data_IF_957875085136
#
_entry.id   IF_957875085136
#
_cell.length_a   1.000
_cell.length_b   1.000
_cell.length_c   1.000
_cell.angle_alpha   90.00
_cell.angle_beta   90.00
_cell.angle_gamma   90.00
#
_symmetry.space_group_name_H-M   'P 1'
#
loop_
_entity.id
_entity.type
_entity.pdbx_description
1 polymer ?
#
# COMPACT_ATOMS: atom_id res chain seq x y z
N UNK A 1 1.08 1.08 26.36
CA UNK A 1 1.39 1.23 25.36
C UNK A 1 0.26 0.13 24.57
N UNK A 2 -0.35 0.82 23.44
CA UNK A 2 -1.48 0.35 22.34
C UNK A 2 -0.70 -0.70 21.67
N UNK A 3 -1.16 -2.33 21.64
CA UNK A 3 -0.66 -2.98 20.38
C UNK A 3 -0.90 -2.43 18.92
N UNK A 4 -0.12 -2.56 18.29
CA UNK A 4 0.04 -2.22 16.37
C UNK A 4 0.08 -3.47 15.58
N UNK A 5 -0.75 -3.86 14.98
CA UNK A 5 -0.62 -5.08 14.10
C UNK A 5 -0.44 -4.69 12.75
N UNK A 6 0.58 -5.29 12.44
CA UNK A 6 1.44 -5.55 10.65
C UNK A 6 0.47 -6.15 10.02
N UNK A 7 0.97 -5.98 8.38
CA UNK A 7 0.95 -6.64 7.18
C UNK A 7 2.43 -7.80 7.21
N UNK A 8 1.89 -8.57 6.60
CA UNK A 8 3.40 -9.48 5.43
C UNK A 8 4.75 -8.42 5.40
N UNK A 9 4.29 -6.97 5.12
CA UNK A 9 5.72 -6.08 4.70
C UNK A 9 5.69 -5.00 5.74
N UNK A 10 5.05 -5.41 7.06
CA UNK A 10 5.79 -4.27 8.43
C UNK A 10 4.72 -2.96 8.42
N UNK A 11 3.97 -2.77 7.24
CA UNK A 11 2.95 -2.24 7.63
C UNK A 11 1.84 -1.88 7.86
N UNK A 12 1.25 -0.80 9.18
CA UNK A 12 0.09 -1.30 10.41
C UNK A 12 -1.06 -1.52 9.36
N UNK A 13 -1.47 -2.72 9.55
CA UNK A 13 -3.01 -3.30 9.22
C UNK A 13 -4.01 -3.66 10.40
N UNK A 14 -4.93 -2.87 10.17
CA UNK A 14 -6.27 -2.98 11.16
C UNK A 14 -6.99 -3.90 10.66
N UNK A 15 -7.14 -4.84 9.33
CA UNK A 15 -8.32 -5.75 9.01
C UNK A 15 -7.91 -7.01 9.76
N UNK A 16 -8.35 -7.56 10.45
CA UNK A 16 -8.32 -8.87 10.77
C UNK A 16 -9.75 -9.74 9.90
N UNK A 17 -9.51 -11.01 8.99
CA UNK A 17 -10.95 -12.08 8.45
C UNK A 17 -10.55 -13.23 9.21
N UNK A 18 -11.70 -14.05 10.24
CA UNK A 18 -11.70 -14.81 10.56
C UNK A 18 -12.83 -15.60 9.81
N UNK A 19 -12.26 -16.45 9.33
CA UNK A 19 -13.33 -17.71 8.79
C UNK A 19 -13.27 -18.89 9.11
N UNK A 20 -14.30 -20.12 8.85
CA UNK A 20 -14.21 -21.38 9.17
C UNK A 20 -13.29 -22.16 8.06
N UNK A 21 -12.24 -22.82 8.49
CA UNK A 21 -11.37 -23.66 7.87
C UNK A 21 -11.18 -25.17 7.66
N UNK A 22 -11.25 -25.85 7.06
CA UNK A 22 -11.40 -27.53 7.08
C UNK A 22 -10.30 -28.16 6.75
N UNK A 23 -9.37 -28.32 7.92
CA UNK A 23 -8.06 -29.20 7.82
C UNK A 23 -8.61 -30.89 7.37
N UNK A 24 -8.12 -31.20 5.48
CA UNK A 24 -8.46 -32.21 4.93
C UNK A 24 -7.41 -33.37 5.99
N UNK A 25 -6.49 -33.02 5.97
CA UNK A 25 -5.37 -34.08 6.54
C UNK A 25 -6.39 -34.54 8.52
N UNK A 26 -6.61 -33.54 9.14
CA UNK A 26 -6.73 -33.73 10.22
C UNK A 26 -8.20 -33.75 10.61
N UNK A 27 -9.14 -33.89 9.33
CA UNK A 27 -10.20 -34.20 9.23
C UNK A 27 -11.17 -33.17 10.29
N UNK A 28 -10.70 -32.21 10.61
CA UNK A 28 -10.98 -31.04 11.68
C UNK A 28 -11.55 -29.38 11.01
N UNK A 29 -12.38 -29.03 11.74
CA UNK A 29 -12.56 -27.57 11.03
C UNK A 29 -12.28 -26.68 12.85
N UNK A 30 -11.83 -25.67 12.16
CA UNK A 30 -11.26 -24.58 12.79
C UNK A 30 -11.56 -23.17 12.28
N UNK A 31 -11.91 -22.47 13.32
CA UNK A 31 -11.69 -20.58 12.90
C UNK A 31 -10.38 -20.02 12.70
N UNK A 32 -10.00 -19.31 11.55
CA UNK A 32 -8.63 -18.98 11.96
C UNK A 32 -8.56 -17.58 11.08
N UNK A 33 -7.66 -16.36 11.66
CA UNK A 33 -6.87 -15.38 11.37
C UNK A 33 -6.49 -15.43 9.88
N UNK A 34 -6.58 -14.41 9.07
CA UNK A 34 -5.99 -14.45 7.69
C UNK A 34 -5.29 -13.81 7.14
N UNK A 35 -5.29 -12.58 7.96
CA UNK A 35 -4.82 -10.84 7.36
C UNK A 35 -3.62 -10.63 8.02
N UNK A 36 -3.04 -10.58 9.07
CA UNK A 36 -2.27 -10.57 10.12
C UNK A 36 -1.05 -10.95 10.20
N UNK A 37 0.38 -10.31 9.86
CA UNK A 37 1.31 -11.11 10.57
C UNK A 37 1.52 -11.59 12.26
N UNK A 38 1.46 -10.65 12.62
CA UNK A 38 2.29 -10.46 13.72
C UNK A 38 0.95 -10.64 14.70
N UNK A 39 -0.43 -10.42 14.64
CA UNK A 39 -1.51 -10.98 15.29
C UNK A 39 -0.85 -12.44 15.88
N UNK A 40 -1.79 -12.54 16.87
CA UNK A 40 -2.27 -13.58 17.92
C UNK A 40 -2.43 -14.22 16.66
N UNK A 41 -2.62 -15.89 16.90
CA UNK A 41 -3.33 -16.38 15.61
C UNK A 41 -4.08 -17.62 16.43
N UNK A 42 -5.18 -17.52 17.53
CA UNK A 42 -5.77 -18.47 17.79
C UNK A 42 -6.52 -19.39 17.04
N UNK A 43 -6.40 -20.79 17.49
CA UNK A 43 -6.94 -22.01 16.40
C UNK A 43 -8.20 -22.05 17.33
N UNK A 44 -9.23 -21.62 17.10
CA UNK A 44 -10.13 -22.14 17.74
C UNK A 44 -11.37 -22.97 16.96
N UNK A 45 -10.74 -24.54 17.38
CA UNK A 45 -11.31 -25.44 17.06
C UNK A 45 -13.23 -25.63 16.90
N UNK A 46 -13.78 -25.91 15.88
CA UNK A 46 -15.09 -25.53 15.52
C UNK A 46 -15.69 -26.74 16.56
N UNK A 47 -16.70 -26.25 17.14
CA UNK A 47 -17.69 -25.95 17.67
C UNK A 47 -18.83 -26.69 16.66
N UNK A 48 -20.37 -27.50 17.57
CA UNK A 48 -21.66 -28.21 16.52
C UNK A 48 -22.05 -26.71 16.38
N UNK A 49 -22.64 -25.74 17.18
CA UNK A 49 -23.24 -24.32 16.77
C UNK A 49 -21.72 -23.63 16.73
N UNK A 50 -21.41 -23.31 15.15
CA UNK A 50 -20.29 -22.75 14.35
C UNK A 50 -21.14 -20.90 14.56
N UNK A 51 -22.16 -21.16 14.55
CA UNK A 51 -22.98 -19.28 14.31
C UNK A 51 -22.91 -18.88 15.78
N UNK A 52 -22.89 -19.55 16.90
CA UNK A 52 -22.83 -19.09 18.53
C UNK A 52 -21.74 -19.02 18.24
N UNK A 53 -20.60 -20.06 17.81
CA UNK A 53 -19.28 -19.32 18.18
C UNK A 53 -18.90 -18.57 17.32
N UNK A 54 -19.15 -18.25 16.46
CA UNK A 54 -18.98 -17.01 16.00
C UNK A 54 -19.07 -15.86 16.96
N UNK A 55 -20.22 -15.80 17.61
CA UNK A 55 -20.12 -14.68 18.19
C UNK A 55 -19.30 -14.25 19.76
N UNK A 56 -18.92 -15.69 20.07
CA UNK A 56 -18.32 -15.71 21.15
C UNK A 56 -16.51 -15.14 20.66
N UNK A 57 -16.31 -15.66 19.38
CA UNK A 57 -15.13 -15.41 18.87
C UNK A 57 -15.50 -13.68 18.63
N UNK A 58 -16.10 -13.30 17.88
CA UNK A 58 -16.65 -11.74 17.81
C UNK A 58 -16.54 -11.25 19.66
N UNK A 59 -17.00 -11.49 20.80
CA UNK A 59 -16.81 -10.98 21.95
C UNK A 59 -15.40 -11.04 22.26
N UNK A 60 -14.82 -12.04 22.00
CA UNK A 60 -13.56 -12.55 22.87
C UNK A 60 -12.65 -11.08 22.00
N UNK A 61 -12.41 -10.92 20.67
CA UNK A 61 -11.91 -10.22 19.62
C UNK A 61 -12.51 -8.89 20.29
N UNK A 62 -13.56 -8.39 20.35
CA UNK A 62 -13.97 -7.33 21.21
C UNK A 62 -13.78 -6.70 22.65
N UNK A 63 -13.65 -7.66 23.63
CA UNK A 63 -12.45 -7.29 24.59
C UNK A 63 -11.27 -6.94 24.32
N UNK A 64 -10.73 -7.71 23.44
CA UNK A 64 -9.12 -6.99 23.20
C UNK A 64 -9.27 -5.98 21.97
N UNK A 65 -10.31 -4.98 21.91
CA UNK A 65 -10.12 -3.79 21.16
C UNK A 65 -9.96 -3.76 19.92
N UNK A 66 -10.91 -5.45 19.26
CA UNK A 66 -11.15 -4.97 17.74
C UNK A 66 -12.58 -4.42 17.81
N UNK A 67 -13.06 -4.19 16.78
CA UNK A 67 -14.45 -3.94 16.38
C UNK A 67 -14.97 -5.04 15.48
N UNK A 68 -15.86 -5.69 16.05
CA UNK A 68 -15.92 -7.08 14.86
C UNK A 68 -17.70 -7.28 14.08
N UNK A 69 -17.67 -7.49 12.81
CA UNK A 69 -18.83 -7.82 12.44
C UNK A 69 -19.04 -9.26 11.72
N UNK A 70 -20.23 -9.86 12.18
CA UNK A 70 -20.57 -10.86 11.26
C UNK A 70 -21.49 -11.18 10.10
N UNK A 71 -20.68 -11.77 9.31
CA UNK A 71 -21.38 -11.89 7.89
C UNK A 71 -21.49 -13.81 7.50
N UNK A 72 -21.77 -13.59 6.24
CA UNK A 72 -22.01 -15.23 6.32
C UNK A 72 -21.44 -15.29 4.12
N UNK A 73 -20.18 -16.35 4.39
CA UNK A 73 -19.72 -16.11 2.79
C UNK A 73 -20.90 -17.23 1.83
N UNK A 74 -20.50 -17.92 0.60
CA UNK A 74 -21.31 -18.33 -0.18
C UNK A 74 -21.79 -19.69 -0.16
N UNK A 75 -20.97 -20.11 1.18
CA UNK A 75 -21.81 -21.59 1.50
C UNK A 75 -22.57 -21.42 3.15
N UNK A 76 -23.17 -20.40 3.31
CA UNK A 76 -23.83 -20.04 4.32
C UNK A 76 -23.04 -20.19 5.84
N UNK A 77 -21.72 -20.11 5.77
CA UNK A 77 -20.91 -20.17 7.08
C UNK A 77 -20.55 -19.22 7.05
N UNK A 78 -20.24 -18.58 9.01
CA UNK A 78 -19.94 -17.46 9.32
C UNK A 78 -18.37 -16.68 9.10
N UNK A 79 -18.70 -15.73 8.55
CA UNK A 79 -17.02 -14.67 8.68
C UNK A 79 -17.15 -13.80 9.26
N UNK A 80 -16.35 -13.74 10.35
CA UNK A 80 -16.13 -12.68 11.50
C UNK A 80 -14.79 -11.64 10.57
N UNK A 81 -15.16 -10.18 10.65
CA UNK A 81 -14.28 -9.07 10.22
C UNK A 81 -14.36 -8.25 11.07
N UNK A 82 -13.12 -8.10 11.88
CA UNK A 82 -12.54 -7.59 12.77
C UNK A 82 -11.85 -6.14 12.44
N UNK A 83 -11.84 -5.21 13.08
CA UNK A 83 -11.00 -3.89 12.76
C UNK A 83 -10.36 -3.72 14.18
N UNK A 84 -8.86 -3.71 14.01
CA UNK A 84 -8.30 -3.25 15.40
C UNK A 84 -8.63 -1.40 15.50
N UNK A 85 -8.64 -0.86 16.73
CA UNK A 85 -9.24 0.53 16.88
C UNK A 85 -7.96 0.81 16.77
N UNK A 86 -6.90 0.46 17.68
CA UNK A 86 -5.80 1.37 17.58
C UNK A 86 -5.23 1.72 16.36
N UNK A 87 -5.23 0.29 15.88
CA UNK A 87 -4.16 0.07 14.50
C UNK A 87 -4.94 1.10 13.07
N UNK A 88 -6.01 1.34 13.41
CA UNK A 88 -6.79 2.38 12.50
C UNK A 88 -6.59 3.44 12.86
N UNK A 89 -6.79 4.08 14.07
CA UNK A 89 -7.04 5.27 14.68
C UNK A 89 -4.95 5.76 14.53
N UNK A 90 -3.99 4.67 14.42
CA UNK A 90 -2.78 4.70 13.98
C UNK A 90 -2.57 5.08 12.65
N UNK A 91 -3.35 4.70 11.55
CA UNK A 91 -3.49 4.55 9.94
C UNK A 91 -4.33 5.78 9.96
N UNK A 92 -5.20 6.50 10.52
CA UNK A 92 -5.78 7.39 10.07
C UNK A 92 -5.03 8.85 10.14
N UNK A 93 -4.57 8.42 11.42
CA UNK A 93 -3.46 9.97 12.16
C UNK A 93 -2.27 10.01 11.05
N UNK A 94 -1.63 8.55 10.78
CA UNK A 94 -0.41 8.76 9.58
C UNK A 94 -0.58 9.56 8.54
N UNK A 95 -2.26 9.01 8.01
CA UNK A 95 -2.81 9.44 6.80
C UNK A 95 -2.88 10.97 6.27
N UNK A 96 -3.56 11.44 7.51
CA UNK A 96 -3.80 12.79 7.53
C UNK A 96 -2.51 13.76 8.02
N UNK A 97 -1.56 13.12 8.84
CA UNK A 97 -0.14 13.68 8.74
C UNK A 97 0.24 13.98 7.68
N UNK A 98 0.46 12.78 6.63
CA UNK A 98 0.93 13.21 4.80
C UNK A 98 -0.11 13.43 4.35
N UNK A 99 -1.08 14.06 4.47
CA UNK A 99 -2.02 14.47 3.56
C UNK A 99 -2.03 16.57 4.17
N UNK A 100 -2.20 16.51 5.26
CA UNK A 100 -1.47 17.94 5.80
C UNK A 100 -0.15 18.14 5.61
N UNK A 101 0.83 17.72 5.77
CA UNK A 101 1.82 17.91 4.99
C UNK A 101 2.42 18.11 3.20
N UNK A 102 1.16 17.51 2.71
CA UNK A 102 1.48 17.87 1.50
C UNK A 102 0.20 18.58 0.86
N UNK A 103 -0.53 19.49 1.73
CA UNK A 103 -2.00 20.15 1.47
C UNK A 103 -1.40 21.33 0.45
N UNK A 104 -0.48 22.03 0.46
CA UNK A 104 -0.17 23.46 -0.24
C UNK A 104 1.16 22.64 -0.96
N UNK A 105 1.22 21.25 -1.35
CA UNK A 105 2.30 20.93 -2.56
C UNK A 105 2.62 21.53 -3.53
N UNK A 106 3.99 21.61 -4.06
CA UNK A 106 4.47 22.36 -5.30
C UNK A 106 4.08 21.02 -6.15
N UNK A 107 3.45 20.94 -7.29
CA UNK A 107 3.07 20.04 -8.34
C UNK A 107 4.63 20.58 -9.12
N UNK A 108 5.15 19.16 -9.57
CA UNK A 108 6.55 19.20 -10.41
C UNK A 108 6.95 17.33 -10.93
N UNK A 109 7.87 17.21 -11.50
CA UNK A 109 8.38 16.31 -12.08
C UNK A 109 9.53 15.98 -11.30
N UNK A 110 9.85 14.41 -10.91
CA UNK A 110 10.94 13.84 -10.53
C UNK A 110 11.35 12.73 -11.24
N UNK A 111 12.55 12.73 -11.61
CA UNK A 111 13.04 11.26 -12.09
C UNK A 111 14.26 10.71 -11.06
N UNK A 112 14.26 9.18 -11.19
CA UNK A 112 15.16 8.68 -10.53
C UNK A 112 16.52 8.44 -11.43
N UNK A 113 17.71 8.43 -10.82
CA UNK A 113 18.96 7.87 -11.42
C UNK A 113 19.78 8.81 -12.44
N UNK A 114 20.64 8.51 -13.15
CA UNK A 114 21.60 9.59 -13.52
C UNK A 114 20.54 10.52 -14.81
N UNK A 115 20.67 11.67 -14.85
CA UNK A 115 20.37 12.96 -15.72
C UNK A 115 21.38 12.55 -17.12
N UNK A 116 20.84 11.70 -18.29
CA UNK A 116 21.53 11.71 -19.54
C UNK A 116 21.90 13.03 -19.74
N UNK A 117 23.17 13.34 -20.46
CA UNK A 117 23.69 14.32 -20.89
C UNK A 117 22.98 15.01 -22.00
N UNK A 118 22.02 14.49 -22.79
CA UNK A 118 21.43 14.92 -23.89
C UNK A 118 19.85 14.81 -23.29
N UNK A 119 19.55 15.17 -22.38
CA UNK A 119 18.28 15.23 -21.98
C UNK A 119 17.36 14.20 -22.22
N UNK A 120 17.60 13.27 -22.89
CA UNK A 120 16.92 12.19 -23.44
C UNK A 120 16.80 11.44 -23.07
N UNK A 121 15.89 10.69 -22.47
CA UNK A 121 15.81 9.48 -22.43
C UNK A 121 15.37 8.45 -23.10
N UNK A 122 15.67 6.64 -22.79
CA UNK A 122 15.76 5.95 -23.88
C UNK A 122 14.29 4.79 -23.56
N UNK A 123 13.87 4.89 -24.41
CA UNK A 123 12.84 3.52 -24.30
C UNK A 123 13.35 2.50 -24.31
N UNK A 124 13.78 1.21 -23.58
CA UNK A 124 14.40 -0.01 -23.66
C UNK A 124 13.55 -0.99 -24.22
N UNK A 125 12.38 -1.07 -24.09
CA UNK A 125 11.55 -2.23 -24.56
C UNK A 125 11.36 -2.23 -26.54
N UNK A 126 11.67 -0.70 -27.09
CA UNK A 126 12.01 -0.83 -28.30
C UNK A 126 13.39 0.05 -28.74
N UNK A 127 13.93 -0.04 -28.14
CA UNK A 127 15.59 0.30 -27.96
C UNK A 127 15.75 2.17 -29.01
N UNK A 128 14.34 2.45 -28.73
CA UNK A 128 15.19 4.37 -29.43
C UNK A 128 14.79 5.08 -28.18
N UNK A 129 15.33 6.04 -28.80
CA UNK A 129 15.18 7.59 -28.15
C UNK A 129 14.01 8.02 -28.13
N UNK A 130 13.54 8.43 -26.70
CA UNK A 130 12.36 9.88 -26.43
C UNK A 130 12.32 10.87 -27.00
N UNK A 131 10.98 11.86 -26.83
CA UNK A 131 11.68 13.52 -27.44
C UNK A 131 12.04 13.84 -26.44
N UNK A 132 12.47 13.32 -25.33
CA UNK A 132 13.08 14.36 -24.21
C UNK A 132 13.26 13.18 -22.82
N UNK A 133 13.23 13.78 -21.75
CA UNK A 133 13.31 13.37 -20.77
C UNK A 133 12.06 12.28 -19.91
N UNK A 134 12.31 10.96 -19.81
CA UNK A 134 10.91 10.38 -19.06
C UNK A 134 11.58 10.73 -17.53
N UNK A 135 10.12 11.07 -17.29
CA UNK A 135 9.98 11.68 -15.68
C UNK A 135 8.86 11.28 -14.93
N UNK A 136 8.50 11.50 -13.66
CA UNK A 136 6.94 11.05 -13.19
C UNK A 136 6.91 12.49 -12.32
N UNK A 137 5.30 11.92 -12.32
CA UNK A 137 4.63 13.73 -11.96
C UNK A 137 5.20 13.75 -10.07
N UNK A 138 5.07 14.41 -9.48
CA UNK A 138 5.36 14.37 -8.39
C UNK A 138 4.79 15.88 -8.03
N UNK A 139 4.50 15.55 -5.82
CA UNK A 139 4.11 16.65 -5.43
C UNK A 139 5.29 17.54 -4.37
N UNK A 140 5.85 18.31 -4.44
CA UNK A 140 6.98 19.21 -3.29
C UNK A 140 6.35 19.61 -2.53
N UNK A 141 7.45 19.38 -1.06
CA UNK A 141 6.95 20.51 0.27
C UNK A 141 8.75 20.63 1.06
N UNK A 142 9.06 21.52 0.13
CA UNK A 142 10.73 21.55 0.74
C UNK A 142 11.81 20.92 -0.39
N UNK A 143 12.42 19.69 -0.01
CA UNK A 143 13.03 18.41 -0.03
C UNK A 143 12.19 17.38 0.10
N UNK A 144 11.33 17.60 0.75
CA UNK A 144 10.07 15.73 0.54
C UNK A 144 9.48 15.93 -0.87
N UNK A 145 9.07 14.79 -1.24
CA UNK A 145 8.67 14.85 -1.91
C UNK A 145 7.29 13.36 -2.05
N UNK A 146 6.46 13.83 -2.82
CA UNK A 146 5.23 12.14 -3.68
C UNK A 146 5.32 12.19 -4.94
N UNK A 147 5.64 10.53 -5.05
CA UNK A 147 5.44 10.61 -6.33
C UNK A 147 3.54 9.92 -6.76
N UNK A 148 3.06 10.69 -7.99
CA UNK A 148 1.49 10.77 -8.30
C UNK A 148 1.84 9.14 -9.03
N UNK A 149 1.64 8.19 -8.80
CA UNK A 149 1.72 6.20 -9.24
C UNK A 149 0.65 6.26 -9.95
N UNK A 150 0.84 5.65 -11.44
CA UNK A 150 -0.51 4.77 -12.02
C UNK A 150 -0.09 3.17 -11.81
N UNK A 151 -1.33 2.45 -11.85
CA UNK A 151 -0.70 1.01 -11.38
C UNK A 151 0.20 0.28 -12.68
N UNK A 152 0.38 1.04 -13.80
CA UNK A 152 1.91 0.81 -14.65
C UNK A 152 2.74 1.19 -14.34
N UNK A 153 3.13 2.70 -13.91
CA UNK A 153 4.40 3.50 -13.32
C UNK A 153 4.90 2.57 -12.01
N UNK A 154 3.88 2.51 -11.16
CA UNK A 154 4.26 1.40 -9.78
C UNK A 154 5.24 0.33 -10.04
N UNK A 155 5.07 -0.34 -11.06
CA UNK A 155 6.35 -1.26 -11.10
C UNK A 155 7.24 -1.00 -11.76
N UNK A 156 7.07 0.05 -12.64
CA UNK A 156 8.63 1.00 -12.85
C UNK A 156 9.42 1.52 -11.76
N UNK A 157 8.31 2.65 -10.57
CA UNK A 157 9.02 3.31 -9.85
C UNK A 157 9.53 2.26 -8.41
N UNK A 158 8.91 1.03 -8.10
CA UNK A 158 9.74 0.34 -7.62
C UNK A 158 10.77 -0.07 -8.05
N UNK A 159 11.25 -0.39 -8.77
CA UNK A 159 12.99 -0.37 -9.66
C UNK A 159 13.93 0.60 -9.92
N UNK A 160 13.31 1.64 -9.12
CA UNK A 160 14.14 2.73 -9.69
C UNK A 160 14.05 3.76 -7.75
N UNK A 161 12.83 3.81 -7.49
CA UNK A 161 13.10 4.69 -6.01
C UNK A 161 14.31 4.66 -5.01
N UNK A 162 15.02 3.14 -4.90
CA UNK A 162 16.29 3.72 -4.33
C UNK A 162 17.45 4.29 -4.94
N UNK A 163 17.48 4.87 -6.22
CA UNK A 163 18.19 5.91 -7.09
C UNK A 163 18.13 7.00 -6.44
N UNK A 164 19.24 7.95 -6.76
CA UNK A 164 19.19 9.20 -6.41
C UNK A 164 18.36 10.26 -7.18
N UNK A 165 17.47 10.88 -6.69
CA UNK A 165 16.04 11.55 -7.00
C UNK A 165 16.38 12.97 -7.85
N UNK A 166 16.39 13.25 -8.30
CA UNK A 166 15.78 14.93 -9.25
C UNK A 166 14.58 15.37 -9.20
N UNK A 167 14.77 17.00 -8.78
CA UNK A 167 13.89 17.72 -8.87
C UNK A 167 13.99 17.82 -10.50
N UNK A 168 12.88 18.02 -11.13
CA UNK A 168 13.16 17.75 -12.82
C UNK A 168 12.77 19.63 -13.01
N UNK A 169 12.84 20.52 -13.80
CA UNK A 169 11.89 21.75 -14.73
C UNK A 169 12.23 21.34 -15.49
N UNK A 170 10.73 21.88 -16.63
CA UNK A 170 11.43 21.94 -18.17
C UNK A 170 9.79 21.84 -18.69
N UNK A 171 9.21 21.70 -19.85
CA UNK A 171 8.46 21.96 -20.67
C UNK A 171 7.79 20.22 -21.06
N UNK A 172 6.27 19.76 -20.85
CA UNK A 172 5.90 18.31 -21.05
C UNK A 172 6.14 18.56 -22.77
N UNK A 173 6.46 17.67 -23.42
CA UNK A 173 6.34 18.12 -24.84
C UNK A 173 5.63 16.20 -25.68
N UNK A 174 5.58 15.36 -24.60
CA UNK A 174 4.79 13.80 -24.66
C UNK A 174 4.93 13.20 -23.60
N UNK A 175 3.75 11.87 -23.89
CA UNK A 175 3.78 11.21 -22.37
C UNK A 175 4.39 9.98 -23.52
N UNK A 176 4.99 9.19 -22.74
CA UNK A 176 6.10 8.00 -22.56
C UNK A 176 5.23 6.87 -22.68
N UNK A 177 6.08 5.87 -23.30
CA UNK A 177 5.35 4.26 -23.55
C UNK A 177 4.27 3.95 -22.08
N UNK A 178 4.85 4.46 -21.28
CA UNK A 178 4.08 3.49 -19.78
C UNK A 178 3.25 4.52 -19.52
N UNK A 179 2.78 5.60 -20.04
CA UNK A 179 2.22 6.97 -19.55
C UNK A 179 3.12 7.91 -18.57
N UNK A 180 4.31 7.83 -18.97
CA UNK A 180 4.63 9.30 -17.83
C UNK A 180 5.14 10.30 -18.57
N UNK A 181 5.19 11.04 -18.25
CA UNK A 181 5.39 12.49 -18.24
C UNK A 181 7.12 12.60 -19.58
N UNK A 182 6.65 13.04 -20.52
CA UNK A 182 8.34 13.41 -21.09
C UNK A 182 8.75 14.83 -21.27
N UNK A 183 9.75 15.23 -21.07
CA UNK A 183 10.01 16.85 -20.53
C UNK A 183 11.07 16.83 -21.14
N UNK A 184 11.01 18.34 -22.31
CA UNK A 184 12.37 18.53 -22.61
C UNK A 184 13.06 19.45 -21.27
N UNK A 185 14.20 18.97 -20.84
CA UNK A 185 14.70 19.40 -19.80
C UNK A 185 15.30 21.22 -19.70
N UNK A 186 15.07 21.62 -18.74
CA UNK A 186 16.04 22.79 -18.64
C UNK A 186 16.77 22.87 -17.38
N UNK A 187 15.95 22.21 -16.16
CA UNK A 187 17.38 22.22 -14.93
C UNK A 187 16.84 20.88 -14.39
N UNK A 188 17.82 20.19 -13.54
CA UNK A 188 17.57 18.92 -12.54
C UNK A 188 18.29 19.60 -11.43
N UNK A 189 17.64 19.18 -10.29
CA UNK A 189 18.23 19.63 -8.93
C UNK A 189 18.35 18.18 -8.13
N UNK A 190 19.45 17.72 -7.42
CA UNK A 190 19.48 16.62 -6.79
C UNK A 190 18.86 16.95 -5.36
N UNK A 191 17.68 15.88 -5.26
CA UNK A 191 17.32 15.56 -4.02
C UNK A 191 17.87 14.61 -2.97
N UNK A 192 18.15 14.81 -1.36
CA UNK A 192 18.25 13.82 -0.86
C UNK A 192 17.09 13.34 -0.30
#
# INVERSE_FOLDING_TARGET
MDTIYHDSLGRPEAIADIALYYDYFNKTSRFALTTLSDAPKPKWVAKDDINQQAIEIAQEMESNGWDCTISKDGYNKPVIRCVHIATEKLIYKKANEQKAKFENAEAGYIRFGEIPKNGISKNYRDNTNEKGLSVFEAEFVGNDYRVKLTPVLEVTYLNVMQRQAYRVYGERVATGADGEPIIKLEKAIAIK
#
